data_IF_825882521379
#
_entry.id   IF_825882521379
#
_cell.length_a   1.000
_cell.length_b   1.000
_cell.length_c   1.000
_cell.angle_alpha   90.00
_cell.angle_beta   90.00
_cell.angle_gamma   90.00
#
_symmetry.space_group_name_H-M   'P 1'
#
loop_
_entity.id
_entity.type
_entity.pdbx_description
1 polymer ?
#
# COMPACT_ATOMS: atom_id res chain seq x y z
N UNK A 1 5.79 -7.28 15.73
CA UNK A 1 4.68 -7.15 16.47
C UNK A 1 3.82 -6.40 15.77
N UNK A 2 4.34 -4.92 16.23
CA UNK A 2 3.16 -4.27 15.74
C UNK A 2 2.73 -4.13 14.14
N UNK A 3 3.13 -4.69 13.32
CA UNK A 3 2.55 -5.65 12.25
C UNK A 3 1.71 -6.38 12.19
N UNK A 4 1.14 -7.71 13.58
CA UNK A 4 0.53 -8.28 13.93
C UNK A 4 -0.59 -7.46 14.47
N UNK A 5 -0.62 -6.37 15.46
CA UNK A 5 -1.23 -5.25 16.17
C UNK A 5 -2.28 -4.84 14.88
N UNK A 6 -1.37 -4.26 13.74
CA UNK A 6 -2.45 -3.85 12.84
C UNK A 6 -3.20 -4.81 11.89
N UNK A 7 -2.51 -6.11 12.09
CA UNK A 7 -3.44 -7.24 10.89
C UNK A 7 -4.61 -7.37 12.00
N UNK A 8 -4.91 -7.50 13.02
CA UNK A 8 -6.02 -7.89 13.89
C UNK A 8 -6.58 -6.60 13.66
N UNK A 9 -6.14 -4.95 13.82
CA UNK A 9 -7.16 -3.71 13.44
C UNK A 9 -7.63 -3.98 12.14
N UNK A 10 -7.21 -4.32 10.99
CA UNK A 10 -6.77 -4.21 10.13
C UNK A 10 -8.64 -4.74 9.31
N UNK A 11 -8.88 -6.48 9.96
CA UNK A 11 -10.04 -7.51 9.21
C UNK A 11 -10.57 -7.05 10.35
N UNK A 12 -10.62 -6.06 11.30
CA UNK A 12 -12.01 -5.92 12.44
C UNK A 12 -12.69 -4.60 11.60
N UNK A 13 -12.08 -3.91 10.43
CA UNK A 13 -12.53 -2.87 10.06
C UNK A 13 -13.50 -3.27 8.91
N UNK A 14 -14.72 -2.39 8.56
CA UNK A 14 -15.84 -3.01 8.23
C UNK A 14 -15.13 -2.47 6.18
N UNK A 15 -15.30 -3.19 5.53
CA UNK A 15 -15.34 -3.29 4.02
C UNK A 15 -13.75 -3.68 4.07
N UNK A 16 -12.41 -4.31 4.87
CA UNK A 16 -11.38 -4.70 4.93
C UNK A 16 -11.62 -5.84 3.05
N UNK A 17 -12.56 -6.44 3.70
CA UNK A 17 -12.49 -7.54 1.93
C UNK A 17 -12.30 -7.36 0.44
N UNK A 18 -12.47 -5.65 0.14
CA UNK A 18 -11.98 -5.19 -1.13
C UNK A 18 -10.86 -5.07 -1.01
N UNK A 19 -10.22 -4.55 0.03
CA UNK A 19 -9.02 -3.99 -0.45
C UNK A 19 -7.78 -5.36 -0.75
N UNK A 20 -8.71 -6.91 -0.09
CA UNK A 20 -7.88 -8.24 -0.02
C UNK A 20 -8.58 -8.49 -1.40
N UNK A 21 -9.84 -8.22 -1.67
CA UNK A 21 -10.08 -8.63 -3.31
C UNK A 21 -8.61 -8.05 -4.09
N UNK A 22 -8.65 -6.66 -3.83
CA UNK A 22 -7.98 -5.95 -5.16
C UNK A 22 -6.46 -6.58 -4.94
N UNK A 23 -6.10 -6.82 -3.78
CA UNK A 23 -4.87 -7.64 -3.49
C UNK A 23 -4.51 -9.17 -4.54
N UNK A 24 -5.65 -10.10 -4.19
CA UNK A 24 -5.56 -11.12 -4.45
C UNK A 24 -5.67 -11.60 -6.01
N UNK A 25 -6.65 -10.90 -6.36
CA UNK A 25 -7.55 -11.09 -7.85
C UNK A 25 -6.62 -10.46 -8.69
N UNK A 26 -5.84 -12.06 -9.65
CA UNK A 26 -4.89 -11.51 -10.26
C UNK A 26 -5.38 -10.83 -12.35
N UNK A 27 -4.84 -10.15 -12.73
CA UNK A 27 -4.57 -9.36 -13.81
C UNK A 27 -3.59 -10.62 -14.75
N UNK A 28 -4.12 -11.61 -15.13
CA UNK A 28 -2.74 -12.47 -15.54
C UNK A 28 -2.72 -11.97 -17.42
N UNK A 29 -3.33 -10.52 -17.83
CA UNK A 29 -2.64 -10.21 -18.93
C UNK A 29 -1.13 -9.05 -18.86
N UNK A 30 -1.03 -8.97 -17.38
CA UNK A 30 0.19 -8.00 -17.19
C UNK A 30 1.33 -9.00 -17.12
N UNK A 31 1.20 -10.84 -17.02
CA UNK A 31 2.37 -11.08 -17.49
C UNK A 31 2.81 -10.88 -18.48
N UNK A 32 2.20 -10.59 -19.78
CA UNK A 32 2.64 -10.46 -20.82
C UNK A 32 3.98 -9.91 -21.05
N UNK A 33 3.38 -8.69 -20.39
CA UNK A 33 4.29 -7.37 -19.82
C UNK A 33 5.82 -7.37 -19.19
N UNK A 34 6.96 -7.27 -20.15
CA UNK A 34 8.20 -7.63 -19.60
C UNK A 34 8.13 -6.56 -18.38
N UNK A 35 7.75 -5.58 -17.82
CA UNK A 35 8.47 -4.54 -16.90
C UNK A 35 8.21 -5.03 -15.52
N UNK A 36 6.78 -5.89 -15.80
CA UNK A 36 6.54 -6.54 -14.30
C UNK A 36 7.03 -7.55 -13.98
N UNK A 37 8.16 -8.29 -14.87
CA UNK A 37 9.32 -9.11 -14.69
C UNK A 37 10.42 -8.46 -14.00
N UNK A 38 10.92 -7.35 -14.40
CA UNK A 38 12.09 -6.06 -14.02
C UNK A 38 12.18 -5.97 -12.64
N UNK A 39 10.63 -5.53 -12.73
CA UNK A 39 10.18 -4.79 -11.53
C UNK A 39 10.24 -6.01 -9.99
N UNK A 40 9.84 -6.86 -10.59
CA UNK A 40 9.99 -8.44 -9.69
C UNK A 40 10.37 -8.57 -9.43
N UNK A 41 12.49 -9.04 -10.15
CA UNK A 41 13.14 -9.24 -9.83
C UNK A 41 14.04 -7.85 -9.47
N UNK A 42 14.14 -6.67 -9.46
CA UNK A 42 14.21 -5.61 -8.93
C UNK A 42 13.92 -6.03 -6.97
N UNK A 43 12.78 -5.95 -6.85
CA UNK A 43 11.97 -6.13 -5.69
C UNK A 43 12.36 -7.29 -4.75
N UNK A 44 13.14 -8.52 -5.58
CA UNK A 44 13.56 -9.64 -4.60
C UNK A 44 14.84 -9.43 -4.68
N UNK A 45 15.77 -8.31 -5.30
CA UNK A 45 17.14 -7.77 -5.09
C UNK A 45 17.08 -7.12 -4.01
N UNK A 46 16.44 -5.53 -3.58
CA UNK A 46 16.05 -5.18 -2.82
C UNK A 46 15.55 -5.71 -1.20
N UNK A 47 14.90 -6.35 -1.59
CA UNK A 47 13.75 -6.93 -0.03
C UNK A 47 15.09 -7.70 0.34
N UNK A 48 15.80 -9.00 -0.31
CA UNK A 48 16.81 -9.45 0.51
C UNK A 48 17.87 -8.74 0.41
N UNK A 49 18.30 -7.60 0.32
CA UNK A 49 19.74 -7.01 0.29
C UNK A 49 20.72 -7.70 0.01
N UNK A 50 20.78 -7.97 -2.00
CA UNK A 50 21.86 -8.94 -2.35
C UNK A 50 22.69 -7.93 -3.21
N UNK A 51 23.80 -8.16 -3.04
CA UNK A 51 25.10 -7.58 -3.75
C UNK A 51 24.83 -6.01 -2.77
N UNK A 52 24.72 -5.67 -1.60
CA UNK A 52 25.38 -4.50 -0.52
C UNK A 52 26.14 -4.97 0.33
N UNK A 53 26.75 -5.93 -0.09
CA UNK A 53 28.19 -6.48 1.11
C UNK A 53 27.18 -6.77 2.71
N UNK A 54 26.62 -6.35 2.77
CA UNK A 54 26.07 -6.32 4.26
C UNK A 54 26.00 -7.95 4.97
N UNK A 55 25.04 -8.55 4.23
CA UNK A 55 25.18 -10.36 4.09
C UNK A 55 26.40 -10.83 4.44
N UNK A 56 27.68 -10.37 3.40
CA UNK A 56 28.73 -11.19 3.20
C UNK A 56 29.17 -11.03 4.68
N UNK A 57 29.45 -9.35 5.07
CA UNK A 57 30.18 -9.36 6.41
C UNK A 57 29.40 -9.84 7.73
N UNK A 58 28.07 -9.76 8.10
CA UNK A 58 27.52 -10.73 8.78
C UNK A 58 27.81 -11.97 8.70
N UNK A 59 28.02 -12.99 7.51
CA UNK A 59 28.09 -14.08 7.43
C UNK A 59 29.54 -14.56 7.78
N UNK A 60 30.12 -13.33 7.89
CA UNK A 60 32.32 -13.32 8.42
C UNK A 60 32.07 -13.38 9.98
N UNK A 61 31.49 -13.36 10.65
CA UNK A 61 31.47 -13.42 11.81
C UNK A 61 31.01 -14.58 12.78
N UNK A 62 30.37 -15.51 11.37
CA UNK A 62 29.87 -16.51 12.08
C UNK A 62 30.81 -17.86 12.20
N UNK A 63 30.72 -18.92 12.96
CA UNK A 63 31.57 -19.93 13.14
C UNK A 63 31.61 -20.69 12.38
N UNK A 64 32.60 -21.40 11.57
CA UNK A 64 32.98 -21.68 10.85
C UNK A 64 32.62 -23.31 10.41
N UNK A 65 31.97 -23.91 10.77
CA UNK A 65 31.15 -25.29 11.22
C UNK A 65 29.23 -24.56 11.31
N UNK A 66 29.69 -23.53 10.70
CA UNK A 66 27.55 -23.29 10.81
C UNK A 66 26.55 -23.62 9.89
N UNK A 67 25.66 -24.16 9.49
CA UNK A 67 24.70 -24.03 8.48
C UNK A 67 24.20 -23.11 7.66
N UNK A 68 25.07 -22.47 6.97
CA UNK A 68 24.65 -21.17 5.65
C UNK A 68 23.67 -21.96 4.94
N UNK A 69 23.32 -22.99 4.61
CA UNK A 69 22.05 -23.34 4.01
C UNK A 69 20.85 -23.22 4.13
N UNK A 70 21.55 -23.00 5.43
CA UNK A 70 19.49 -23.36 6.47
C UNK A 70 18.77 -22.05 6.89
N UNK A 71 19.95 -21.38 6.81
CA UNK A 71 19.90 -20.00 7.52
C UNK A 71 19.78 -18.97 5.83
N UNK A 72 19.87 -19.40 5.27
CA UNK A 72 19.75 -18.98 4.06
C UNK A 72 18.29 -19.27 3.05
N UNK A 73 18.00 -20.58 3.82
CA UNK A 73 16.61 -20.66 3.17
C UNK A 73 15.28 -19.77 4.24
N UNK A 74 15.99 -20.27 5.04
CA UNK A 74 15.11 -19.49 6.49
C UNK A 74 14.72 -18.09 6.00
N UNK A 75 15.44 -17.20 6.25
CA UNK A 75 15.94 -15.55 5.94
C UNK A 75 15.20 -15.49 4.44
N UNK A 76 14.99 -16.35 3.30
CA UNK A 76 14.28 -16.26 2.08
C UNK A 76 12.93 -16.54 2.34
N UNK A 77 12.51 -17.03 3.18
CA UNK A 77 11.11 -17.87 3.53
C UNK A 77 10.27 -16.91 4.54
N UNK A 78 10.93 -16.39 5.37
CA UNK A 78 11.01 -15.22 6.53
C UNK A 78 10.44 -13.90 5.44
N UNK A 79 11.36 -13.79 5.23
CA UNK A 79 11.27 -12.53 4.09
C UNK A 79 10.30 -12.31 3.23
N UNK A 80 10.02 -13.11 2.77
CA UNK A 80 8.66 -13.28 1.18
C UNK A 80 7.78 -13.59 2.16
N UNK A 81 7.64 -13.81 2.86
CA UNK A 81 5.76 -14.55 3.72
C UNK A 81 5.63 -13.29 4.88
N UNK A 82 6.55 -12.83 5.30
CA UNK A 82 6.83 -11.49 6.03
C UNK A 82 5.89 -10.44 5.16
N UNK A 83 6.84 -9.87 3.70
CA UNK A 83 5.64 -8.76 2.60
C UNK A 83 4.52 -9.24 2.20
N UNK A 84 4.56 -10.71 1.69
CA UNK A 84 2.93 -11.25 1.98
C UNK A 84 2.05 -10.80 2.98
N UNK A 85 2.22 -10.95 4.37
CA UNK A 85 1.59 -10.68 5.32
C UNK A 85 1.65 -9.12 5.69
N UNK A 86 2.80 -8.16 5.34
CA UNK A 86 2.56 -6.99 5.58
C UNK A 86 1.22 -6.23 4.23
N UNK A 87 1.81 -7.00 3.02
CA UNK A 87 0.80 -6.42 2.41
C UNK A 87 -0.73 -7.22 2.31
N UNK A 88 -1.27 -7.50 2.73
CA UNK A 88 -2.41 -8.03 3.40
C UNK A 88 -3.09 -7.58 4.69
N UNK A 89 -2.01 -6.45 6.00
CA UNK A 89 -2.12 -5.86 6.21
C UNK A 89 -2.60 -4.17 5.92
N UNK A 90 -1.80 -4.23 5.00
CA UNK A 90 -1.71 -2.57 4.63
C UNK A 90 -2.97 -3.04 3.75
N UNK A 91 -3.48 -3.83 2.58
CA UNK A 91 -4.71 -3.82 1.89
C UNK A 91 -5.73 -3.84 2.84
N UNK A 92 -5.91 -4.83 3.89
CA UNK A 92 -7.08 -4.72 4.41
C UNK A 92 -7.49 -3.30 5.30
N UNK A 93 -6.23 -2.72 5.58
CA UNK A 93 -7.08 -1.60 5.62
C UNK A 93 -6.98 -0.18 5.19
N UNK A 94 -6.41 0.02 4.15
CA UNK A 94 -7.09 0.51 3.09
C UNK A 94 -7.85 0.56 2.19
N UNK A 95 -8.67 -1.02 2.00
CA UNK A 95 -9.85 -1.68 1.80
C UNK A 95 -10.84 -0.56 2.38
N UNK A 96 -10.98 -0.53 3.93
CA UNK A 96 -11.60 -0.33 4.60
C UNK A 96 -11.98 1.51 4.48
N UNK A 97 -10.79 2.20 4.14
CA UNK A 97 -10.81 3.30 4.32
C UNK A 97 -10.95 3.63 3.24
N UNK A 98 -10.01 3.61 1.93
CA UNK A 98 -10.45 4.31 0.24
C UNK A 98 -11.41 3.51 -0.20
N UNK A 99 -12.03 2.17 -0.11
CA UNK A 99 -12.97 1.38 -0.67
C UNK A 99 -14.02 1.64 -0.12
N UNK A 100 -14.21 1.63 0.98
CA UNK A 100 -16.10 1.61 1.98
C UNK A 100 -15.49 2.99 2.48
N UNK A 101 -15.19 3.72 2.69
CA UNK A 101 -15.55 5.21 3.28
C UNK A 101 -15.49 6.32 2.13
N UNK A 102 -14.70 6.50 1.40
CA UNK A 102 -14.65 6.88 0.32
C UNK A 102 -15.37 7.39 -0.50
N UNK A 103 -15.83 5.83 -0.88
CA UNK A 103 -16.93 5.32 -1.90
C UNK A 103 -18.27 5.73 -1.58
N UNK A 104 -18.56 5.33 -0.05
CA UNK A 104 -19.97 5.55 0.79
C UNK A 104 -19.99 7.24 1.02
N UNK A 105 -19.06 8.25 1.16
CA UNK A 105 -18.89 9.66 1.10
C UNK A 105 -19.60 9.92 -0.45
N UNK A 106 -18.86 9.33 -1.79
CA UNK A 106 -18.64 9.74 -3.08
C UNK A 106 -20.84 9.62 -3.47
N UNK A 107 -21.05 8.44 -2.74
CA UNK A 107 -22.32 8.01 -2.77
C UNK A 107 -23.11 9.39 -1.95
N UNK A 108 -22.74 9.44 -0.81
CA UNK A 108 -23.87 10.41 -0.28
C UNK A 108 -24.38 11.81 -0.93
N UNK A 109 -23.14 11.93 -1.32
CA UNK A 109 -22.46 13.27 -2.16
C UNK A 109 -23.45 13.24 -3.32
N UNK A 110 -23.22 11.92 -3.78
CA UNK A 110 -24.10 11.79 -5.44
C UNK A 110 -25.45 11.91 -5.11
N UNK A 111 -26.27 11.20 -4.26
CA UNK A 111 -27.39 10.85 -3.94
C UNK A 111 -28.23 12.61 -2.98
N UNK A 112 -27.18 12.97 -2.53
CA UNK A 112 -27.43 14.68 -2.62
C UNK A 112 -27.58 15.43 -3.58
N UNK A 113 -26.70 15.73 -4.86
CA UNK A 113 -26.71 15.89 -5.62
C UNK A 113 -28.36 15.54 -6.74
N UNK A 114 -28.85 14.33 -6.32
CA UNK A 114 -29.59 14.45 -7.12
C UNK A 114 -31.05 14.27 -6.32
N UNK A 115 -30.96 14.51 -5.17
CA UNK A 115 -32.24 15.06 -4.33
C UNK A 115 -32.71 16.35 -4.90
N UNK A 116 -31.16 17.26 -4.61
CA UNK A 116 -31.43 18.53 -4.89
C UNK A 116 -31.94 18.88 -6.44
N UNK A 117 -31.46 18.03 -7.33
CA UNK A 117 -31.73 18.29 -9.05
C UNK A 117 -33.37 17.89 -9.01
N UNK A 118 -33.87 16.48 -8.72
CA UNK A 118 -34.60 15.73 -9.43
C UNK A 118 -35.43 15.26 -8.22
N UNK A 119 -35.34 15.57 -7.26
CA UNK A 119 -36.38 15.05 -5.97
C UNK A 119 -35.77 13.29 -5.47
N UNK A 120 -35.52 12.48 -6.75
CA UNK A 120 -34.87 10.88 -6.25
C UNK A 120 -34.12 10.87 -6.40
N UNK A 121 -33.03 9.83 -5.68
CA UNK A 121 -32.05 9.08 -5.75
C UNK A 121 -32.08 7.70 -7.15
N UNK A 122 -33.26 7.38 -7.45
CA UNK A 122 -33.24 6.02 -8.25
C UNK A 122 -33.20 6.05 -9.46
N UNK A 123 -32.07 6.92 -10.31
CA UNK A 123 -31.96 7.93 -11.50
C UNK A 123 -30.97 6.69 -12.00
N UNK A 124 -31.10 6.31 -13.00
CA UNK A 124 -30.01 5.54 -14.10
C UNK A 124 -29.81 6.80 -14.86
N UNK A 125 -28.91 7.43 -14.26
CA UNK A 125 -27.77 8.62 -14.99
C UNK A 125 -26.64 8.24 -16.04
N UNK A 126 -26.55 8.74 -16.89
CA UNK A 126 -25.90 8.38 -18.18
C UNK A 126 -24.39 9.10 -17.97
N UNK A 127 -23.22 8.24 -18.42
CA UNK A 127 -22.19 9.08 -17.96
C UNK A 127 -21.79 10.52 -18.86
N UNK A 128 -21.48 11.63 -18.35
CA UNK A 128 -21.06 12.86 -18.72
C UNK A 128 -20.91 12.54 -20.39
N UNK A 129 -21.40 13.51 -21.12
CA UNK A 129 -21.11 13.32 -22.76
C UNK A 129 -21.24 12.31 -23.36
N UNK A 130 -22.71 11.40 -22.85
CA UNK A 130 -22.68 10.57 -23.95
C UNK A 130 -24.25 10.95 -24.54
N UNK A 131 -23.78 10.97 -25.89
CA UNK A 131 -25.36 11.68 -26.72
C UNK A 131 -26.60 10.55 -26.93
N UNK A 132 -27.15 10.65 -25.74
CA UNK A 132 -28.51 10.02 -25.87
C UNK A 132 -29.52 10.74 -25.95
N UNK A 133 -30.66 10.27 -26.69
CA UNK A 133 -31.99 10.90 -27.19
C UNK A 133 -32.65 10.82 -25.57
N UNK A 134 -33.00 12.25 -25.48
CA UNK A 134 -33.74 12.80 -23.86
C UNK A 134 -35.12 12.13 -23.82
N UNK A 135 -35.58 11.43 -24.92
CA UNK A 135 -36.57 10.26 -24.59
C UNK A 135 -36.60 8.92 -23.34
N UNK A 136 -34.87 9.08 -23.48
CA UNK A 136 -34.65 7.95 -22.49
C UNK A 136 -34.65 8.11 -20.62
N UNK A 137 -35.13 9.55 -20.91
CA UNK A 137 -34.87 9.91 -19.33
C UNK A 137 -36.29 9.93 -18.30
N UNK A 138 -35.99 9.69 -17.21
CA UNK A 138 -37.18 10.40 -16.25
C UNK A 138 -38.01 11.47 -16.05
N UNK A 139 -39.24 11.67 -16.35
CA UNK A 139 -39.65 13.24 -16.65
C UNK A 139 -39.58 14.08 -15.72
N UNK A 140 -38.71 13.89 -14.44
CA UNK A 140 -38.04 14.57 -13.52
C UNK A 140 -37.34 15.26 -14.07
N UNK A 141 -35.94 14.48 -14.81
CA UNK A 141 -34.79 14.76 -15.51
C UNK A 141 -35.23 15.67 -16.52
N UNK A 142 -36.17 15.73 -17.56
CA UNK A 142 -36.63 16.26 -18.90
C UNK A 142 -36.74 17.33 -18.55
N UNK A 143 -37.74 17.48 -17.54
CA UNK A 143 -37.91 18.78 -17.15
C UNK A 143 -36.78 20.15 -16.27
N UNK A 144 -36.28 19.50 -15.57
CA UNK A 144 -35.13 20.01 -14.99
C UNK A 144 -34.06 20.51 -16.49
N UNK A 145 -33.20 18.97 -17.46
CA UNK A 145 -32.73 20.18 -17.92
C UNK A 145 -33.58 20.88 -19.48
N UNK A 146 -34.53 20.76 -19.46
CA UNK A 146 -35.32 21.99 -20.51
C UNK A 146 -35.50 23.27 -19.64
N UNK A 147 -35.10 23.19 -18.34
CA UNK A 147 -35.45 24.37 -17.59
C UNK A 147 -33.89 24.93 -17.48
N UNK A 148 -33.19 24.60 -17.22
CA UNK A 148 -31.40 24.50 -16.74
C UNK A 148 -30.73 24.34 -18.51
N UNK A 149 -30.92 23.61 -19.31
CA UNK A 149 -30.20 23.89 -20.58
C UNK A 149 -28.77 22.48 -20.23
N UNK A 150 -27.85 22.67 -19.59
CA UNK A 150 -27.14 21.73 -18.84
C UNK A 150 -26.96 20.90 -17.70
N UNK A 151 -26.56 19.91 -17.78
CA UNK A 151 -26.60 18.75 -16.80
C UNK A 151 -25.10 18.71 -16.14
N UNK A 152 -25.33 18.69 -14.69
CA UNK A 152 -24.25 19.24 -13.92
C UNK A 152 -23.23 17.86 -14.03
N UNK A 153 -21.83 18.09 -13.71
CA UNK A 153 -21.29 17.01 -13.55
C UNK A 153 -21.30 16.10 -11.99
N UNK A 154 -21.76 14.92 -12.38
CA UNK A 154 -22.02 14.01 -11.22
C UNK A 154 -20.50 12.76 -11.01
N UNK A 155 -20.06 13.08 -9.43
CA UNK A 155 -18.76 12.52 -8.98
C UNK A 155 -19.73 10.49 -9.66
N UNK A 156 -18.56 10.18 -10.26
CA UNK A 156 -18.03 9.05 -10.31
C UNK A 156 -17.62 8.11 -9.11
N UNK A 157 -18.58 7.06 -8.41
CA UNK A 157 -18.33 6.31 -7.62
C UNK A 157 -17.66 5.41 -8.03
N UNK A 158 -16.90 4.94 -8.20
CA UNK A 158 -15.89 3.51 -8.76
C UNK A 158 -15.15 2.91 -7.72
N UNK A 159 -15.04 2.17 -6.56
CA UNK A 159 -14.68 0.76 -5.52
C UNK A 159 -13.19 0.99 -5.77
N UNK A 160 -12.78 0.52 -7.48
CA UNK A 160 -11.65 -0.61 -7.58
C UNK A 160 -10.46 1.18 -7.79
N UNK A 161 -11.46 2.42 -8.63
CA UNK A 161 -10.56 3.26 -8.89
C UNK A 161 -10.67 4.30 -7.18
N UNK A 162 -11.10 4.02 -6.45
CA UNK A 162 -10.41 4.66 -5.17
C UNK A 162 -8.99 3.82 -4.51
N UNK A 163 -9.44 2.85 -4.75
CA UNK A 163 -8.26 2.18 -4.43
C UNK A 163 -6.68 2.13 -5.38
N UNK A 164 -6.75 2.35 -6.42
CA UNK A 164 -6.15 2.62 -7.52
C UNK A 164 -5.42 3.81 -7.10
N UNK A 165 -5.97 4.73 -6.82
CA UNK A 165 -5.99 6.22 -6.49
C UNK A 165 -4.62 6.08 -5.37
N UNK A 166 -4.21 5.50 -4.69
CA UNK A 166 -3.61 5.21 -3.56
C UNK A 166 -2.27 5.62 -3.80
N UNK A 167 -2.07 5.63 -4.66
CA UNK A 167 -0.29 6.04 -5.12
C UNK A 167 0.51 4.87 -4.28
N UNK A 168 2.10 5.06 -5.22
CA UNK A 168 2.82 3.91 -4.66
C UNK A 168 4.25 4.79 -3.82
N UNK A 169 4.86 3.52 -3.29
CA UNK A 169 6.29 4.00 -2.43
C UNK A 169 5.71 5.08 -1.26
N UNK A 170 6.49 5.73 -0.97
CA UNK A 170 6.48 6.55 0.26
C UNK A 170 4.58 7.37 0.43
N UNK A 171 4.12 7.71 -0.46
CA UNK A 171 2.92 8.65 -0.71
C UNK A 171 1.29 7.55 0.27
N UNK A 172 2.12 5.83 -0.40
CA UNK A 172 1.09 5.11 0.36
C UNK A 172 1.54 5.46 1.98
N UNK A 173 2.23 5.30 2.36
CA UNK A 173 2.96 5.29 3.51
C UNK A 173 2.27 6.89 4.97
N UNK A 174 3.03 7.84 3.77
CA UNK A 174 2.65 9.15 4.51
C UNK A 174 1.11 10.01 4.27
N UNK A 175 0.99 9.63 2.92
CA UNK A 175 -0.72 10.17 2.43
C UNK A 175 -1.48 9.48 2.97
N UNK A 176 -2.25 8.34 1.83
CA UNK A 176 -3.06 7.15 2.46
C UNK A 176 -3.49 6.60 3.66
N UNK A 177 -2.24 6.15 4.35
CA UNK A 177 -1.61 4.98 5.92
C UNK A 177 -2.05 6.07 6.84
N UNK A 178 -1.68 7.66 6.71
CA UNK A 178 -1.87 8.39 7.55
C UNK A 178 -3.30 8.68 7.76
N UNK A 179 -3.55 9.22 6.26
CA UNK A 179 -5.24 9.40 6.27
C UNK A 179 -6.07 8.74 7.17
N UNK A 180 -5.94 7.18 6.63
CA UNK A 180 -6.67 5.72 7.58
C UNK A 180 -6.74 5.85 9.06
N UNK A 181 -5.29 5.72 9.78
CA UNK A 181 -5.42 6.33 10.93
C UNK A 181 -6.15 7.07 11.64
N UNK A 182 -6.46 8.10 11.03
CA UNK A 182 -6.62 9.54 11.85
C UNK A 182 -8.10 9.38 11.69
N UNK A 183 -8.36 8.12 11.19
CA UNK A 183 -10.26 7.97 11.40
C UNK A 183 -10.11 6.51 12.54
N UNK A 184 -9.44 6.26 13.01
CA UNK A 184 -9.27 5.33 14.03
C UNK A 184 -9.55 5.92 15.61
N UNK A 185 -10.15 5.26 16.61
CA UNK A 185 -10.30 5.28 17.64
C UNK A 185 -9.18 5.44 18.52
N UNK A 186 -8.82 6.31 19.33
CA UNK A 186 -7.26 6.94 19.58
C UNK A 186 -6.01 7.21 18.24
N UNK A 187 -6.92 7.65 17.72
CA UNK A 187 -5.35 7.81 16.47
C UNK A 187 -3.72 8.50 16.99
N UNK A 188 -3.73 9.02 17.64
CA UNK A 188 -2.41 9.16 18.40
C UNK A 188 -1.87 8.18 18.77
N UNK A 189 -1.93 7.03 19.07
CA UNK A 189 -1.85 6.01 19.89
C UNK A 189 -1.52 4.81 18.34
N UNK A 190 -2.31 4.90 17.46
CA UNK A 190 -1.67 4.33 16.39
C UNK A 190 -0.95 4.66 15.33
N UNK A 191 -1.08 6.28 15.20
CA UNK A 191 0.62 6.79 14.46
C UNK A 191 1.42 6.32 15.60
N UNK A 192 1.59 6.60 16.79
CA UNK A 192 2.89 6.26 17.58
C UNK A 192 3.56 4.96 16.73
N UNK A 193 2.72 3.81 17.01
CA UNK A 193 3.03 2.80 16.64
C UNK A 193 3.00 2.53 15.27
N UNK A 194 2.75 3.09 14.62
CA UNK A 194 2.76 3.39 13.02
C UNK A 194 4.60 4.09 12.93
N UNK A 195 4.63 5.10 13.17
CA UNK A 195 5.60 5.76 12.77
C UNK A 195 7.29 5.19 13.44
N UNK A 196 6.98 4.29 14.73
CA UNK A 196 7.89 3.75 15.28
C UNK A 196 7.67 2.18 14.53
N UNK A 197 6.98 1.76 13.94
CA UNK A 197 7.32 0.53 13.18
C UNK A 197 8.24 0.79 11.80
N UNK A 198 8.01 2.05 11.30
CA UNK A 198 8.87 2.44 10.19
C UNK A 198 10.21 2.98 10.54
N UNK A 199 10.16 3.35 11.81
CA UNK A 199 11.94 3.54 12.14
C UNK A 199 12.35 2.42 12.27
N UNK A 200 12.04 1.58 13.33
CA UNK A 200 12.72 0.11 13.36
C UNK A 200 13.14 -0.05 11.93
N UNK A 201 12.25 -0.59 11.06
CA UNK A 201 12.12 -1.07 10.27
C UNK A 201 13.60 -0.23 9.06
N UNK A 202 13.70 0.81 9.14
CA UNK A 202 14.47 1.67 8.34
C UNK A 202 15.92 1.46 9.11
N UNK A 203 15.64 1.73 10.54
CA UNK A 203 16.95 1.10 11.37
C UNK A 203 18.03 -0.19 10.85
N UNK A 204 17.10 -1.18 11.05
CA UNK A 204 17.55 -2.47 11.02
C UNK A 204 18.49 -2.71 9.51
N UNK A 205 17.69 -2.10 8.56
CA UNK A 205 18.40 -1.84 7.12
C UNK A 205 19.41 -0.98 7.07
N UNK A 206 19.76 0.07 7.18
CA UNK A 206 20.55 1.32 7.85
C UNK A 206 21.53 0.78 8.63
N UNK A 207 21.62 -0.37 9.36
CA UNK A 207 22.52 -1.01 10.22
C UNK A 207 23.61 -1.94 9.20
N UNK A 208 22.29 -2.96 8.56
CA UNK A 208 22.68 -3.90 7.88
C UNK A 208 23.90 -3.59 6.06
N UNK A 209 23.28 -1.96 5.95
CA UNK A 209 24.25 -1.45 4.75
C UNK A 209 25.41 -0.70 5.29
N UNK A 210 25.11 0.16 6.32
CA UNK A 210 26.44 0.18 7.16
C UNK A 210 27.74 -0.61 7.53
N UNK A 211 27.27 -1.80 8.06
CA UNK A 211 28.15 -2.70 8.13
C UNK A 211 28.80 -3.31 7.16
N UNK A 212 28.02 -3.67 5.92
CA UNK A 212 28.72 -4.27 4.09
C UNK A 212 30.10 -2.68 4.39
N UNK A 213 29.77 -1.49 4.49
CA UNK A 213 30.42 -0.38 4.33
C UNK A 213 31.67 -0.74 5.10
N UNK A 214 31.64 -0.42 6.37
CA UNK A 214 32.39 -0.14 7.28
C UNK A 214 32.98 -1.21 7.35
N UNK A 215 32.79 -2.61 7.14
CA UNK A 215 33.93 -4.06 7.59
C UNK A 215 34.66 -3.96 5.65
N UNK A 216 34.19 -3.37 4.30
CA UNK A 216 34.96 -3.12 3.29
C UNK A 216 36.29 -1.65 3.71
N UNK A 217 35.74 -0.90 3.89
CA UNK A 217 36.93 -0.12 4.25
C UNK A 217 37.87 -0.33 5.30
N UNK A 218 37.32 -1.35 6.87
CA UNK A 218 38.13 -1.69 7.25
C UNK A 218 39.24 -3.15 6.64
N UNK A 219 38.74 -3.88 5.64
CA UNK A 219 39.45 -5.07 5.08
C UNK A 219 40.52 -3.84 4.16
N UNK A 220 40.19 -3.06 3.62
CA UNK A 220 41.11 -2.28 2.89
C UNK A 220 42.24 -1.52 3.53
N UNK A 221 42.35 -1.44 4.44
CA UNK A 221 43.57 -0.92 6.02
C UNK A 221 43.63 0.65 5.48
N UNK A 222 42.51 1.62 5.17
CA UNK A 222 42.42 2.80 4.54
C UNK A 222 42.41 3.56 6.33
N UNK A 223 41.85 3.00 7.18
CA UNK A 223 42.39 3.66 8.53
C UNK A 223 43.11 2.38 9.02
N UNK A 224 44.29 2.67 9.51
CA UNK A 224 45.29 1.91 9.96
C UNK A 224 44.93 1.85 12.12
N UNK A 225 44.07 2.29 12.38
CA UNK A 225 43.97 2.13 13.84
C UNK A 225 42.88 2.30 14.16
N UNK A 226 41.63 0.98 13.64
CA UNK A 226 40.66 0.65 14.39
C UNK A 226 40.54 -0.45 14.60
N UNK A 227 40.94 -0.79 15.46
CA UNK A 227 41.27 -2.52 16.36
C UNK A 227 39.77 -3.63 16.22
N UNK A 228 39.44 -4.71 14.99
CA UNK A 228 38.68 -5.06 14.99
C UNK A 228 37.81 -5.34 16.20
N UNK A 229 38.48 -5.60 17.48
CA UNK A 229 37.65 -6.36 19.45
C UNK A 229 37.12 -5.46 19.59
N UNK A 230 36.77 -3.76 18.93
CA UNK A 230 36.38 -3.15 19.94
C UNK A 230 34.50 -2.78 19.39
N UNK A 231 34.11 -3.54 18.31
CA UNK A 231 33.12 -3.69 17.58
C UNK A 231 32.08 -5.18 17.74
N UNK A 232 32.63 -5.81 18.33
CA UNK A 232 32.15 -7.11 18.52
C UNK A 232 32.04 -7.82 19.63
#
# INVERSE_FOLDING_TARGET
LVLIIFFFRGVTLEGFQHGLEYFFVPDFSRLADPQVWLEAATQIFFSLGLAFGGLIAFSSYMPVRNNCYVDAILVSVINCGTSVFAGIVIFSILGSFKANNSYNDCLATKNSQLISLFNTTDLTVPKAGTRTTFTQFEPSIQRWIQRQGIMPELPVCDLQAELQKSGSGTGLAFIAFTEAINQFPAAPFWSILFFLMLLTLGLDSMFGTLEGVVTSIMDMNLITNLRKDVLA
#
